data_IF_861424948187
#
_entry.id   IF_861424948187
#
_cell.length_a   1.000
_cell.length_b   1.000
_cell.length_c   1.000
_cell.angle_alpha   90.00
_cell.angle_beta   90.00
_cell.angle_gamma   90.00
#
_symmetry.space_group_name_H-M   'P 1'
#
loop_
_entity.id
_entity.type
_entity.pdbx_description
1 polymer ?
#
# COMPACT_ATOMS: atom_id res chain seq x y z
N UNK A 1 11.48 45.43 -26.24
CA UNK A 1 12.91 45.02 -25.66
C UNK A 1 13.12 43.54 -25.22
N UNK A 2 12.10 42.44 -25.36
CA UNK A 2 13.23 42.02 -26.03
C UNK A 2 14.04 41.21 -25.26
N UNK A 3 15.05 39.94 -24.77
CA UNK A 3 15.42 38.96 -24.59
C UNK A 3 15.26 38.21 -23.08
N UNK A 4 14.93 37.11 -23.08
CA UNK A 4 14.79 35.76 -24.15
C UNK A 4 15.79 34.77 -23.36
N UNK A 5 15.02 33.71 -22.01
CA UNK A 5 15.19 33.01 -21.44
C UNK A 5 15.33 31.71 -22.03
N UNK A 6 16.69 31.08 -22.99
CA UNK A 6 16.50 29.86 -23.52
C UNK A 6 16.29 28.96 -22.59
N UNK A 7 15.10 28.25 -22.54
CA UNK A 7 14.79 27.12 -21.60
C UNK A 7 14.96 25.91 -22.70
N UNK A 8 16.45 25.02 -22.37
CA UNK A 8 16.97 24.18 -22.74
C UNK A 8 15.96 23.01 -22.25
N UNK A 9 15.12 22.28 -23.13
CA UNK A 9 14.45 21.20 -23.30
C UNK A 9 14.83 19.59 -23.66
N UNK A 10 15.67 19.51 -22.87
CA UNK A 10 16.39 18.10 -23.41
C UNK A 10 15.31 16.76 -23.96
N UNK A 11 15.38 16.58 -25.37
CA UNK A 11 14.61 15.67 -26.26
C UNK A 11 14.86 14.28 -25.61
N UNK A 12 13.57 13.82 -25.15
CA UNK A 12 13.62 12.23 -24.88
C UNK A 12 13.67 11.52 -26.01
N UNK A 13 14.67 10.44 -26.58
CA UNK A 13 14.68 9.96 -27.61
C UNK A 13 13.44 8.64 -27.57
N UNK A 14 12.88 7.86 -28.36
CA UNK A 14 12.39 6.59 -28.27
C UNK A 14 12.58 6.05 -29.70
N UNK A 15 12.97 5.14 -29.48
CA UNK A 15 13.44 4.18 -31.08
C UNK A 15 14.27 3.11 -30.99
N UNK A 16 14.04 2.11 -29.72
CA UNK A 16 14.89 0.62 -30.33
C UNK A 16 15.00 0.23 -31.65
N UNK A 17 16.11 -0.15 -32.33
CA UNK A 17 16.11 -0.76 -33.52
C UNK A 17 16.90 -1.87 -33.50
N UNK A 18 16.58 -3.29 -33.04
CA UNK A 18 16.68 -4.31 -32.87
C UNK A 18 17.06 -5.05 -34.35
N UNK A 19 18.28 -4.48 -35.06
CA UNK A 19 18.26 -5.02 -36.50
C UNK A 19 18.82 -6.35 -36.77
N UNK A 20 18.24 -7.23 -37.19
CA UNK A 20 18.72 -8.61 -37.18
C UNK A 20 18.65 -8.59 -39.17
N UNK A 21 20.42 -9.24 -39.11
CA UNK A 21 20.60 -9.66 -40.93
C UNK A 21 22.16 -10.13 -41.06
N UNK A 22 21.78 -11.30 -41.24
CA UNK A 22 22.17 -12.31 -41.98
C UNK A 22 23.67 -11.99 -42.33
N UNK A 23 24.88 -12.60 -41.90
CA UNK A 23 26.10 -12.27 -42.99
C UNK A 23 26.81 -13.56 -42.86
N UNK A 24 26.47 -13.93 -44.62
CA UNK A 24 27.44 -15.40 -45.32
C UNK A 24 28.88 -15.31 -44.57
N UNK A 25 29.32 -16.58 -44.91
CA UNK A 25 31.08 -16.92 -45.39
C UNK A 25 31.97 -16.73 -44.38
N UNK A 26 32.00 -18.90 -44.57
CA UNK A 26 33.30 -19.10 -45.08
C UNK A 26 34.49 -19.72 -43.88
N UNK A 27 34.42 -20.64 -42.84
CA UNK A 27 35.73 -21.35 -42.37
C UNK A 27 35.64 -22.82 -42.90
N UNK A 28 36.49 -23.02 -43.93
CA UNK A 28 36.91 -24.64 -43.76
C UNK A 28 37.87 -24.82 -43.20
N UNK A 29 38.18 -25.52 -42.22
CA UNK A 29 38.85 -26.11 -41.57
C UNK A 29 38.29 -27.63 -41.48
N UNK A 30 39.12 -28.11 -41.93
CA UNK A 30 39.59 -29.57 -41.65
C UNK A 30 40.55 -29.99 -40.56
N UNK A 31 39.84 -30.28 -39.46
CA UNK A 31 40.55 -31.58 -38.08
C UNK A 31 40.01 -32.47 -37.89
N UNK A 32 40.25 -33.60 -38.08
CA UNK A 32 40.57 -35.12 -37.86
C UNK A 32 39.83 -34.93 -35.91
N UNK A 33 38.55 -35.95 -36.04
CA UNK A 33 39.05 -36.84 -34.90
C UNK A 33 37.93 -38.34 -35.29
N UNK A 34 38.66 -38.99 -36.28
CA UNK A 34 36.95 -40.44 -36.50
C UNK A 34 37.93 -41.31 -34.55
N UNK A 35 36.92 -40.74 -33.85
CA UNK A 35 36.48 -41.28 -32.81
C UNK A 35 35.13 -41.99 -32.61
N UNK A 36 35.27 -43.51 -32.78
CA UNK A 36 33.81 -43.99 -33.18
C UNK A 36 33.15 -43.84 -31.52
N UNK A 37 32.44 -43.04 -31.36
CA UNK A 37 31.56 -42.79 -30.56
C UNK A 37 29.81 -42.31 -31.01
N UNK A 38 29.09 -43.37 -31.31
CA UNK A 38 27.82 -43.50 -31.83
C UNK A 38 26.70 -42.46 -31.62
N UNK A 39 26.01 -42.13 -31.80
CA UNK A 39 25.29 -41.02 -31.46
C UNK A 39 24.08 -41.83 -30.85
N UNK A 40 24.27 -41.22 -29.27
CA UNK A 40 22.85 -41.70 -28.56
C UNK A 40 21.68 -41.34 -28.91
N UNK A 41 20.98 -42.34 -29.35
CA UNK A 41 19.51 -41.87 -30.65
C UNK A 41 18.15 -41.86 -28.82
N UNK A 42 18.22 -40.67 -28.83
CA UNK A 42 17.47 -40.39 -28.32
C UNK A 42 16.23 -40.87 -28.98
N UNK A 43 15.39 -42.11 -28.41
CA UNK A 43 14.68 -42.63 -28.84
C UNK A 43 13.09 -41.85 -29.07
N UNK A 44 12.39 -41.24 -29.97
CA UNK A 44 11.04 -40.92 -30.17
C UNK A 44 10.46 -40.04 -29.40
N UNK A 45 11.03 -39.52 -28.13
CA UNK A 45 10.99 -38.37 -27.47
C UNK A 45 12.11 -37.75 -27.14
N UNK A 46 11.89 -36.49 -27.99
CA UNK A 46 12.93 -35.64 -27.20
C UNK A 46 13.23 -35.85 -25.98
N UNK A 47 14.47 -35.74 -25.29
CA UNK A 47 14.93 -35.74 -24.23
C UNK A 47 14.77 -34.83 -22.79
N UNK A 48 13.41 -34.80 -22.79
CA UNK A 48 12.46 -33.92 -22.03
C UNK A 48 12.82 -34.09 -20.53
N UNK A 49 14.19 -33.38 -20.10
CA UNK A 49 14.53 -33.27 -18.89
C UNK A 49 13.58 -33.01 -17.86
N UNK A 50 12.24 -34.26 -17.18
CA UNK A 50 11.29 -33.59 -16.68
C UNK A 50 11.62 -33.50 -14.95
N UNK A 51 11.03 -32.34 -14.42
CA UNK A 51 11.18 -32.40 -13.09
C UNK A 51 10.94 -33.49 -11.95
N UNK A 52 11.37 -33.72 -11.41
CA UNK A 52 10.92 -34.91 -10.44
C UNK A 52 10.45 -34.67 -9.47
N UNK A 53 9.29 -35.13 -8.97
CA UNK A 53 8.34 -35.60 -8.19
C UNK A 53 8.88 -34.87 -6.53
N UNK A 54 10.43 -35.93 -6.73
CA UNK A 54 11.12 -35.44 -5.23
C UNK A 54 11.17 -33.90 -5.39
N UNK A 55 12.12 -32.81 -6.37
CA UNK A 55 12.33 -31.86 -6.57
C UNK A 55 11.10 -31.08 -6.13
N UNK A 56 9.83 -31.60 -6.55
CA UNK A 56 9.05 -30.61 -6.26
C UNK A 56 7.83 -30.48 -5.39
N UNK A 57 8.38 -31.67 -3.95
CA UNK A 57 7.98 -31.84 -2.86
C UNK A 57 9.11 -30.99 -1.71
N UNK A 58 10.50 -30.93 -2.34
CA UNK A 58 11.37 -30.33 -1.38
C UNK A 58 10.98 -29.17 -1.85
N UNK A 59 10.63 -28.38 -2.96
CA UNK A 59 10.41 -27.08 -3.01
C UNK A 59 9.04 -26.36 -2.60
N UNK A 60 8.36 -26.98 -2.13
CA UNK A 60 6.90 -26.31 -1.39
C UNK A 60 7.17 -26.89 -0.02
N UNK A 61 8.03 -27.69 0.27
CA UNK A 61 8.33 -27.55 1.79
C UNK A 61 9.17 -26.36 2.34
N UNK A 62 10.40 -25.98 1.30
CA UNK A 62 11.06 -24.97 1.42
C UNK A 62 9.97 -23.63 1.80
N UNK A 63 8.90 -23.56 0.29
CA UNK A 63 8.06 -23.08 0.66
C UNK A 63 7.28 -22.43 1.60
N UNK A 64 6.79 -23.54 2.31
CA UNK A 64 5.66 -23.98 3.19
C UNK A 64 6.51 -22.85 4.84
N UNK A 65 7.35 -23.31 4.76
CA UNK A 65 8.48 -22.67 5.81
C UNK A 65 8.89 -21.29 5.89
N UNK A 66 8.85 -21.01 4.59
CA UNK A 66 9.29 -19.13 4.57
C UNK A 66 8.15 -18.60 4.60
N UNK A 67 6.56 -19.32 4.18
CA UNK A 67 5.54 -18.97 4.22
C UNK A 67 5.12 -18.18 5.57
N UNK A 68 5.14 -19.08 6.23
CA UNK A 68 4.58 -19.21 7.94
C UNK A 68 5.61 -18.02 8.35
N UNK A 69 6.61 -17.86 8.38
CA UNK A 69 7.22 -16.73 8.80
C UNK A 69 7.23 -15.22 8.25
N UNK A 70 6.93 -15.12 6.82
CA UNK A 70 6.72 -13.96 5.77
C UNK A 70 5.28 -13.33 5.68
N UNK A 71 4.32 -14.66 5.96
CA UNK A 71 2.54 -13.92 6.33
C UNK A 71 2.77 -13.39 7.20
N UNK A 72 2.82 -13.09 8.13
CA UNK A 72 2.88 -12.82 9.86
C UNK A 72 3.44 -11.16 9.46
N UNK A 73 4.80 -11.21 9.47
CA UNK A 73 5.34 -9.85 9.10
C UNK A 73 5.12 -9.07 8.17
N UNK A 74 4.08 -9.89 7.12
CA UNK A 74 4.09 -8.57 6.03
C UNK A 74 2.52 -8.29 6.18
N UNK A 75 1.74 -8.53 6.94
CA UNK A 75 0.68 -8.31 7.41
C UNK A 75 0.75 -6.91 8.66
N UNK A 76 1.99 -7.56 9.57
CA UNK A 76 2.33 -6.21 10.49
C UNK A 76 2.18 -5.17 9.44
N UNK A 77 3.47 -5.50 8.34
CA UNK A 77 3.81 -4.07 7.75
C UNK A 77 2.52 -3.51 7.03
N UNK A 78 1.88 -4.23 6.22
CA UNK A 78 0.64 -3.14 5.82
C UNK A 78 -0.37 -2.57 7.03
N UNK A 79 -0.49 -3.40 8.38
CA UNK A 79 -0.96 -2.68 8.69
C UNK A 79 -0.63 -1.22 9.63
N UNK A 80 0.70 -0.98 9.57
CA UNK A 80 1.77 0.39 10.20
C UNK A 80 0.95 1.15 8.88
N UNK A 81 1.14 0.64 7.56
CA UNK A 81 1.40 1.19 6.81
C UNK A 81 -0.23 2.25 6.17
N UNK A 82 -1.17 1.16 6.51
CA UNK A 82 -2.95 1.73 6.75
C UNK A 82 -2.67 2.77 7.65
N UNK A 83 -2.21 2.02 9.11
CA UNK A 83 -2.93 2.94 10.03
C UNK A 83 -1.92 4.75 9.67
N UNK A 84 -0.84 4.76 9.36
CA UNK A 84 -0.02 6.13 8.94
C UNK A 84 -0.95 6.64 8.19
N UNK A 85 -1.49 6.21 7.24
CA UNK A 85 -2.10 6.65 5.90
C UNK A 85 -3.50 7.07 6.25
N UNK A 86 -4.38 6.47 7.48
CA UNK A 86 -5.27 6.96 7.88
C UNK A 86 -4.76 7.90 9.01
N UNK A 87 -4.00 8.27 9.76
CA UNK A 87 -3.54 8.93 10.37
C UNK A 87 -3.15 10.26 9.98
N UNK A 88 -2.26 10.35 8.63
CA UNK A 88 -2.33 11.70 7.80
C UNK A 88 -3.35 11.91 7.39
N UNK A 89 -4.02 11.31 6.83
CA UNK A 89 -5.63 11.69 6.33
C UNK A 89 -6.03 12.33 7.16
N UNK A 90 -6.51 11.83 8.31
CA UNK A 90 -7.57 12.18 9.50
C UNK A 90 -6.33 13.68 10.41
N UNK A 91 -5.13 13.59 10.09
CA UNK A 91 -4.35 14.94 10.96
C UNK A 91 -4.35 16.18 9.38
N UNK A 92 -4.56 15.96 8.33
CA UNK A 92 -5.19 16.87 7.16
C UNK A 92 -6.78 17.34 7.50
N UNK A 93 -7.39 16.59 7.95
CA UNK A 93 -8.91 17.46 8.70
C UNK A 93 -9.06 18.28 9.44
N UNK A 94 -7.93 18.23 10.76
CA UNK A 94 -7.86 18.79 12.15
C UNK A 94 -8.10 20.22 11.74
N UNK A 95 -7.07 21.09 10.76
CA UNK A 95 -7.44 22.60 10.75
C UNK A 95 -8.79 22.92 10.71
N UNK A 96 -9.35 22.10 9.46
CA UNK A 96 -10.80 22.06 9.42
C UNK A 96 -12.25 22.23 10.08
N UNK A 97 -11.75 21.01 10.65
CA UNK A 97 -12.67 20.63 12.01
C UNK A 97 -12.61 21.51 13.09
N UNK A 98 -11.39 22.10 13.31
CA UNK A 98 -11.02 23.14 14.63
C UNK A 98 -11.33 24.41 13.82
N UNK A 99 -11.69 25.24 12.62
CA UNK A 99 -12.60 25.99 12.42
C UNK A 99 -13.90 25.73 12.18
N UNK A 100 -14.56 24.40 11.89
CA UNK A 100 -15.98 24.38 12.01
C UNK A 100 -16.55 24.26 13.51
N UNK A 101 -15.67 23.69 14.49
CA UNK A 101 -16.01 23.52 16.03
C UNK A 101 -15.81 24.96 16.60
N UNK A 102 -14.95 25.80 16.00
CA UNK A 102 -14.76 27.17 16.81
C UNK A 102 -15.81 28.19 16.41
N UNK A 103 -16.07 27.99 15.25
CA UNK A 103 -17.26 28.21 14.29
C UNK A 103 -18.76 28.09 15.01
N UNK A 104 -18.58 27.38 15.89
CA UNK A 104 -20.23 27.26 16.48
C UNK A 104 -20.72 25.95 15.12
N UNK A 105 -19.91 25.38 14.25
CA UNK A 105 -20.93 24.06 13.73
C UNK A 105 -21.58 22.73 14.42
N UNK A 106 -22.68 22.46 13.97
CA UNK A 106 -23.15 21.22 14.51
C UNK A 106 -22.51 20.15 14.06
N UNK A 107 -22.06 19.28 15.33
CA UNK A 107 -21.47 18.07 14.71
C UNK A 107 -22.55 16.75 14.75
N UNK A 108 -23.63 16.92 14.85
CA UNK A 108 -24.63 15.90 14.70
C UNK A 108 -25.11 15.92 13.37
N UNK A 109 -24.68 16.82 12.67
CA UNK A 109 -25.06 17.28 11.12
C UNK A 109 -24.43 17.74 10.29
N UNK A 110 -22.73 17.10 10.77
CA UNK A 110 -21.39 17.82 9.46
C UNK A 110 -21.51 16.89 8.29
N UNK A 111 -21.08 17.32 7.77
CA UNK A 111 -21.11 16.93 6.66
C UNK A 111 -19.48 16.74 5.27
N UNK A 112 -19.05 16.24 4.76
CA UNK A 112 -17.81 16.35 4.39
C UNK A 112 -17.25 17.36 3.62
N UNK A 113 -18.24 18.46 2.90
CA UNK A 113 -18.01 19.69 2.61
C UNK A 113 -17.70 20.82 3.82
N UNK A 114 -18.12 20.49 4.84
CA UNK A 114 -17.71 20.70 6.29
C UNK A 114 -16.42 20.94 6.70
N UNK A 115 -15.84 19.93 6.46
CA UNK A 115 -14.46 19.61 6.67
C UNK A 115 -13.78 19.74 5.41
N UNK A 116 -14.08 20.02 4.11
CA UNK A 116 -13.52 20.63 3.04
C UNK A 116 -12.95 19.35 1.97
N UNK A 117 -13.51 17.81 2.41
CA UNK A 117 -13.08 16.84 1.77
C UNK A 117 -14.39 16.46 0.59
N UNK A 118 -13.89 15.42 -0.33
CA UNK A 118 -15.12 14.36 -0.53
C UNK A 118 -14.69 13.07 -0.22
N UNK A 119 -15.71 12.15 -0.33
CA UNK A 119 -15.32 10.58 0.12
C UNK A 119 -14.45 10.08 -0.45
N UNK A 120 -14.23 10.19 -1.85
CA UNK A 120 -13.10 9.64 -2.59
C UNK A 120 -11.96 10.01 -2.16
N UNK A 121 -11.28 10.79 -1.61
CA UNK A 121 -10.41 11.59 -0.83
C UNK A 121 -9.36 10.80 -0.06
N UNK A 122 -10.20 9.77 0.56
CA UNK A 122 -10.42 8.96 1.50
C UNK A 122 -9.84 7.46 1.04
N UNK A 123 -9.56 7.50 -0.24
CA UNK A 123 -8.80 6.00 -0.75
C UNK A 123 -9.21 4.68 0.22
N UNK A 124 -10.72 4.44 -0.35
CA UNK A 124 -11.51 3.32 0.56
C UNK A 124 -11.61 3.20 1.98
N UNK A 125 -11.37 4.41 2.97
CA UNK A 125 -11.20 4.50 4.29
C UNK A 125 -12.73 5.39 4.50
N UNK A 126 -13.28 4.86 5.66
CA UNK A 126 -14.52 5.45 6.16
C UNK A 126 -14.35 6.07 7.17
N UNK A 127 -14.60 7.40 6.59
CA UNK A 127 -15.31 8.57 7.68
C UNK A 127 -16.12 8.66 8.51
N UNK A 128 -16.53 8.40 10.04
CA UNK A 128 -17.46 8.54 10.35
C UNK A 128 -16.69 9.77 11.58
N UNK A 129 -18.32 10.09 12.07
CA UNK A 129 -17.87 11.27 13.20
C UNK A 129 -18.98 11.46 14.61
N UNK A 130 -18.66 11.41 15.69
CA UNK A 130 -19.81 11.81 16.87
C UNK A 130 -19.28 12.87 17.45
N UNK A 131 -20.80 13.39 17.80
CA UNK A 131 -20.41 14.68 18.65
C UNK A 131 -22.22 15.43 18.55
N UNK A 132 -22.49 16.04 19.01
CA UNK A 132 -23.72 16.65 19.45
C UNK A 132 -23.58 17.71 20.62
N UNK A 133 -24.78 18.17 21.40
CA UNK A 133 -24.58 19.14 22.62
C UNK A 133 -23.78 18.42 23.78
N UNK A 134 -23.18 18.94 24.14
CA UNK A 134 -22.43 18.21 25.17
C UNK A 134 -21.57 17.21 25.47
N UNK A 135 -20.81 17.10 24.13
CA UNK A 135 -19.87 15.60 24.05
C UNK A 135 -18.75 16.39 23.08
N UNK A 136 -17.58 15.99 23.23
CA UNK A 136 -16.16 16.41 22.96
C UNK A 136 -16.09 15.41 21.50
N UNK A 137 -16.37 16.75 20.30
CA UNK A 137 -16.73 16.22 19.29
C UNK A 137 -15.44 15.21 18.99
N UNK A 138 -15.85 14.11 17.88
CA UNK A 138 -14.48 13.55 17.30
C UNK A 138 -14.76 12.98 15.92
N UNK A 139 -13.39 12.85 15.38
CA UNK A 139 -13.69 12.40 14.18
C UNK A 139 -13.02 11.06 13.72
N UNK A 140 -13.39 9.99 13.26
CA UNK A 140 -12.74 8.23 13.28
C UNK A 140 -12.47 7.90 11.82
N UNK A 141 -11.15 7.40 11.21
CA UNK A 141 -10.91 6.95 10.11
C UNK A 141 -11.21 5.22 10.18
N UNK A 142 -12.13 4.63 9.76
CA UNK A 142 -12.17 3.26 9.66
C UNK A 142 -10.82 2.71 8.33
N UNK A 143 -10.60 1.35 8.43
CA UNK A 143 -9.22 1.33 7.49
C UNK A 143 -8.87 -0.18 7.76
N UNK A 144 -8.35 -0.96 6.91
CA UNK A 144 -7.73 -2.19 6.54
C UNK A 144 -9.01 -3.08 6.44
N UNK A 145 -10.35 -2.69 6.45
CA UNK A 145 -11.58 -4.13 6.13
C UNK A 145 -11.26 -5.27 5.63
N UNK A 146 -11.30 -6.09 5.87
CA UNK A 146 -11.03 -7.93 5.42
C UNK A 146 -8.97 -7.48 5.03
N UNK A 147 -8.15 -6.68 5.17
CA UNK A 147 -7.04 -6.74 5.14
C UNK A 147 -6.16 -7.42 5.52
N UNK A 148 -6.17 -7.53 7.04
CA UNK A 148 -5.13 -7.31 8.32
C UNK A 148 -5.98 -8.55 9.21
N UNK A 149 -6.03 -10.10 9.28
CA UNK A 149 -7.05 -10.63 10.31
C UNK A 149 -8.40 -10.28 10.45
N UNK A 150 -8.88 -9.91 9.09
CA UNK A 150 -10.49 -9.89 9.02
C UNK A 150 -11.10 -8.74 9.86
N UNK A 151 -10.31 -8.06 10.68
CA UNK A 151 -10.68 -6.81 11.80
C UNK A 151 -9.80 -5.49 10.82
N UNK A 152 -11.09 -4.69 11.28
CA UNK A 152 -10.88 -3.12 10.90
C UNK A 152 -9.67 -2.11 11.98
N UNK A 153 -9.19 -1.96 11.42
CA UNK A 153 -7.98 -0.80 12.45
C UNK A 153 -9.11 0.93 12.25
N UNK A 154 -9.34 0.98 13.30
CA UNK A 154 -9.99 2.54 14.02
C UNK A 154 -8.94 3.50 14.38
N UNK A 155 -8.56 4.49 13.73
CA UNK A 155 -7.87 5.67 14.35
C UNK A 155 -8.69 7.16 14.50
N UNK A 156 -8.58 7.60 15.55
CA UNK A 156 -9.43 8.75 15.83
C UNK A 156 -9.13 10.13 16.54
N UNK A 157 -9.35 11.32 16.14
CA UNK A 157 -9.01 12.38 16.88
C UNK A 157 -10.33 13.28 17.75
N UNK A 158 -9.94 13.25 19.18
CA UNK A 158 -11.52 13.46 19.65
C UNK A 158 -10.65 14.99 20.21
N UNK A 159 -11.72 16.36 20.07
CA UNK A 159 -11.45 17.55 20.79
C UNK A 159 -11.28 17.63 22.44
N UNK A 160 -10.55 18.63 22.81
CA UNK A 160 -10.43 18.42 24.17
C UNK A 160 -11.10 19.85 24.32
N UNK A 161 -11.71 19.78 25.82
CA UNK A 161 -12.30 21.28 26.47
C UNK A 161 -11.26 22.45 26.30
N UNK A 162 -9.83 22.09 26.61
CA UNK A 162 -9.16 22.96 26.86
C UNK A 162 -8.21 23.33 25.56
N UNK A 163 -8.54 22.68 24.30
CA UNK A 163 -8.41 23.06 23.08
C UNK A 163 -7.24 21.65 22.35
N UNK A 164 -7.10 21.83 21.19
CA UNK A 164 -6.65 20.27 20.43
C UNK A 164 -7.11 19.38 20.37
N UNK A 165 -6.60 18.42 19.63
CA UNK A 165 -6.95 17.21 19.39
C UNK A 165 -6.33 15.83 20.14
N UNK A 166 -6.51 14.90 20.39
CA UNK A 166 -6.14 13.48 21.14
C UNK A 166 -6.39 12.79 20.09
N UNK A 167 -5.71 12.17 19.60
CA UNK A 167 -5.18 10.90 18.91
C UNK A 167 -5.53 9.60 19.40
N UNK A 168 -6.71 8.77 19.06
CA UNK A 168 -6.85 7.36 19.79
C UNK A 168 -6.71 6.50 18.72
N UNK A 169 -6.47 4.85 18.73
CA UNK A 169 -6.46 3.85 17.60
C UNK A 169 -6.67 2.84 18.81
N UNK A 170 -7.50 1.65 17.78
CA UNK A 170 -7.81 0.66 18.21
C UNK A 170 -6.11 -0.40 18.09
N UNK A 171 -5.30 0.31 17.45
CA UNK A 171 -4.03 -0.49 17.02
C UNK A 171 -3.25 -0.87 18.45
N UNK A 172 -2.45 -1.41 18.27
CA UNK A 172 -1.15 -1.69 19.13
C UNK A 172 -0.30 -0.87 19.54
N UNK A 173 0.27 -0.36 20.10
CA UNK A 173 1.22 0.40 20.66
C UNK A 173 2.78 -0.09 19.62
N UNK A 174 3.09 -0.82 19.31
CA UNK A 174 4.21 -1.86 18.19
C UNK A 174 3.96 -1.04 16.78
N UNK A 175 2.53 -0.71 16.70
CA UNK A 175 2.27 -0.51 15.03
C UNK A 175 2.11 0.71 14.85
N UNK A 176 2.73 1.92 15.75
CA UNK A 176 2.31 3.18 15.23
C UNK A 176 4.16 3.65 15.73
N UNK A 177 4.02 4.94 14.65
CA UNK A 177 4.99 5.44 14.17
C UNK A 177 6.01 5.97 15.24
N UNK A 178 5.74 6.48 16.53
CA UNK A 178 6.43 6.40 17.70
C UNK A 178 5.81 6.45 18.52
N UNK A 179 6.48 6.81 19.80
CA UNK A 179 5.70 6.81 20.89
C UNK A 179 5.13 8.43 21.51
N UNK A 180 3.51 8.38 21.89
CA UNK A 180 3.27 9.66 22.12
C UNK A 180 2.59 9.78 20.52
N UNK A 181 2.51 8.91 19.24
CA UNK A 181 1.94 9.48 18.27
C UNK A 181 0.24 9.47 18.62
N UNK A 182 -0.24 8.27 18.83
CA UNK A 182 -1.53 8.56 19.34
C UNK A 182 -1.88 7.59 20.81
N UNK A 183 -2.85 7.42 21.57
CA UNK A 183 -3.40 6.43 22.63
C UNK A 183 -3.79 5.10 21.68
N UNK A 184 -2.95 4.21 22.28
CA UNK A 184 -2.91 3.00 21.70
C UNK A 184 -3.68 1.87 22.33
N UNK A 185 -4.57 0.93 21.80
CA UNK A 185 -5.44 0.00 21.93
C UNK A 185 -6.32 -0.04 22.99
N UNK A 186 -7.07 1.30 22.57
CA UNK A 186 -8.20 2.12 23.45
C UNK A 186 -9.39 1.03 22.43
N UNK A 187 -11.01 0.82 22.92
CA UNK A 187 -11.40 0.38 22.50
C UNK A 187 -12.04 1.63 21.90
N UNK A 188 -12.29 1.73 20.34
CA UNK A 188 -13.08 2.78 20.00
C UNK A 188 -14.42 1.95 19.31
N UNK A 189 -15.35 2.77 19.11
CA UNK A 189 -16.55 2.28 18.06
C UNK A 189 -16.65 3.60 16.89
N UNK A 190 -17.13 3.34 15.60
CA UNK A 190 -17.16 4.27 14.98
C UNK A 190 -18.35 4.88 14.93
N UNK A 191 -18.54 6.13 14.94
CA UNK A 191 -19.26 7.31 14.76
C UNK A 191 -20.98 6.85 13.68
N UNK A 192 -21.56 8.32 13.37
CA UNK A 192 -22.32 8.22 12.59
C UNK A 192 -21.59 8.66 10.98
N UNK A 193 -21.92 8.63 9.88
CA UNK A 193 -21.25 8.96 8.42
C UNK A 193 -21.88 10.13 8.34
N UNK A 194 -20.79 11.19 8.25
CA UNK A 194 -21.08 12.55 8.11
C UNK A 194 -22.38 12.68 6.86
N UNK A 195 -23.39 13.81 6.77
CA UNK A 195 -24.03 13.62 5.89
C UNK A 195 -24.09 13.72 4.37
N UNK A 196 -24.42 12.57 3.76
CA UNK A 196 -24.33 13.03 2.39
C UNK A 196 -24.60 14.33 1.58
N UNK A 197 -24.25 14.67 0.75
CA UNK A 197 -24.88 15.58 0.36
C UNK A 197 -24.91 16.00 -1.46
#
# INVERSE_FOLDING_TARGET
>A
MKHGMHQQYRLYAPGQEYREQNHHHRGRDAQQAAGKGGPRRCGGYACQAGFTLVELMVVVAIIGILAAVAIPRYQDYVRRSEFNAALGSLRGLETNAEIYLSSGGDWSDIRYRDLGISPESLNGKRLTVSGGSGSDPAMFLTYGDGIVDGEAGIVSLASQAQGGWVCRTTEKAEFLPGAGACEAGVSLTAGAEPGGG
#
